data_IF_101895970690
#
_entry.id   IF_101895970690
#
_cell.length_a   1.000
_cell.length_b   1.000
_cell.length_c   1.000
_cell.angle_alpha   90.00
_cell.angle_beta   90.00
_cell.angle_gamma   90.00
#
_symmetry.space_group_name_H-M   'P 1'
#
loop_
_entity.id
_entity.type
_entity.pdbx_description
1 polymer ?
#
# COMPACT_ATOMS: atom_id res chain seq x y z
N UNK A 1 20.46 3.65 42.75
CA UNK A 1 20.35 1.94 42.03
C UNK A 1 19.35 2.87 40.64
N UNK A 2 19.95 2.94 39.88
CA UNK A 2 19.35 3.72 38.46
C UNK A 2 18.76 2.74 38.26
N UNK A 3 17.44 2.66 37.66
CA UNK A 3 16.48 1.81 36.84
C UNK A 3 16.82 2.44 35.77
N UNK A 4 17.86 1.56 34.68
CA UNK A 4 17.43 2.11 32.92
C UNK A 4 16.17 1.65 32.38
N UNK A 5 15.47 2.55 32.06
CA UNK A 5 14.52 2.61 30.91
C UNK A 5 14.79 1.75 29.97
N UNK A 6 14.83 0.69 29.55
CA UNK A 6 14.76 -0.21 28.26
C UNK A 6 13.73 0.66 27.17
N UNK A 7 14.73 1.45 26.46
CA UNK A 7 13.92 0.98 25.36
C UNK A 7 13.47 0.50 24.56
N UNK A 8 12.24 0.60 23.82
CA UNK A 8 11.32 -0.90 23.60
C UNK A 8 11.90 -0.82 22.07
N UNK A 9 12.84 -2.37 22.00
CA UNK A 9 13.80 -2.69 20.75
C UNK A 9 12.51 -2.53 19.60
N UNK A 10 12.53 -2.22 18.66
CA UNK A 10 11.62 -0.91 17.56
C UNK A 10 11.80 -2.69 16.03
N UNK A 11 11.64 -3.83 17.19
CA UNK A 11 12.06 -5.15 16.28
C UNK A 11 10.41 -5.74 15.84
N UNK A 12 9.58 -4.78 14.98
CA UNK A 12 8.44 -4.94 14.89
C UNK A 12 8.37 -4.70 13.22
N UNK A 13 9.64 -4.54 12.86
CA UNK A 13 9.55 -4.63 11.63
C UNK A 13 9.93 -6.04 10.42
N UNK A 14 9.60 -7.15 11.28
CA UNK A 14 9.49 -8.77 10.85
C UNK A 14 7.92 -8.69 9.50
N UNK A 15 8.04 -8.98 8.48
CA UNK A 15 7.37 -9.10 7.56
C UNK A 15 6.26 -8.61 6.94
N UNK A 16 6.12 -7.79 6.47
CA UNK A 16 5.82 -7.74 5.26
C UNK A 16 6.50 -7.05 3.76
N UNK A 17 6.39 -7.88 2.76
CA UNK A 17 7.16 -7.34 1.49
C UNK A 17 6.27 -6.80 0.87
N UNK A 18 5.12 -6.97 1.56
CA UNK A 18 3.63 -6.11 0.40
C UNK A 18 3.59 -4.84 1.02
N UNK A 19 3.27 -4.23 0.13
CA UNK A 19 3.48 -2.49 0.12
C UNK A 19 1.60 -1.93 0.10
N UNK A 20 0.59 -1.94 1.23
CA UNK A 20 -0.67 -2.01 1.49
C UNK A 20 -0.66 -0.54 1.37
N UNK A 21 -1.95 -0.32 0.61
CA UNK A 21 -1.81 1.13 0.89
C UNK A 21 -3.17 1.24 1.76
N UNK A 22 -2.77 2.21 2.52
CA UNK A 22 -3.80 2.24 4.05
C UNK A 22 -5.33 2.44 3.76
N UNK A 23 -6.12 1.79 4.62
CA UNK A 23 -7.42 2.38 4.31
C UNK A 23 -7.75 3.69 4.86
N UNK A 24 -7.16 4.54 5.19
CA UNK A 24 -7.42 5.55 5.53
C UNK A 24 -7.53 6.79 4.10
N UNK A 25 -6.03 6.31 3.34
CA UNK A 25 -5.93 7.08 1.99
C UNK A 25 -6.39 6.51 1.27
N UNK A 26 -7.22 5.61 1.30
CA UNK A 26 -7.99 4.85 0.40
C UNK A 26 -9.70 5.64 0.31
N UNK A 27 -10.36 6.27 1.78
CA UNK A 27 -11.22 6.47 1.82
C UNK A 27 -11.12 8.20 2.30
N UNK A 28 -10.07 8.52 1.70
CA UNK A 28 -9.71 9.95 1.30
C UNK A 28 -9.82 10.12 0.19
N UNK A 29 -10.24 9.48 -0.94
CA UNK A 29 -10.59 9.38 -2.66
C UNK A 29 -11.95 9.41 -2.42
N UNK A 30 -12.67 10.45 -3.37
CA UNK A 30 -13.86 10.38 -3.75
C UNK A 30 -14.58 8.74 -4.36
N UNK A 31 -15.50 8.70 -4.28
CA UNK A 31 -15.97 7.79 -4.48
C UNK A 31 -15.84 7.44 -6.00
N UNK A 32 -16.18 8.11 -6.53
CA UNK A 32 -15.94 8.10 -8.77
C UNK A 32 -14.10 8.03 -8.84
N UNK A 33 -13.51 8.27 -8.01
CA UNK A 33 -11.86 8.19 -8.02
C UNK A 33 -11.69 7.12 -7.47
N UNK A 34 -12.27 6.44 -6.20
CA UNK A 34 -11.44 5.10 -5.90
C UNK A 34 -11.65 4.25 -6.55
N UNK A 35 -12.13 3.50 -7.46
CA UNK A 35 -12.29 2.44 -8.28
C UNK A 35 -10.66 3.05 -9.67
N UNK A 36 -10.70 4.13 -9.95
CA UNK A 36 -9.91 4.85 -10.90
C UNK A 36 -8.42 4.39 -10.14
N UNK A 37 -7.81 4.91 -8.75
CA UNK A 37 -6.51 4.48 -8.19
C UNK A 37 -6.75 2.98 -8.36
N UNK A 38 -7.67 2.42 -8.20
CA UNK A 38 -7.45 1.20 -7.51
C UNK A 38 -7.23 -0.10 -8.73
N UNK A 39 -7.85 0.36 -10.30
CA UNK A 39 -8.05 -0.65 -11.06
C UNK A 39 -6.27 -0.29 -11.82
N UNK A 40 -5.59 0.58 -11.42
CA UNK A 40 -4.67 0.98 -11.84
C UNK A 40 -3.53 0.38 -10.51
N UNK A 41 -3.70 -0.15 -9.16
CA UNK A 41 -2.80 -0.69 -8.46
C UNK A 41 -2.13 -1.99 -9.25
N UNK A 42 -0.69 -1.90 -8.84
CA UNK A 42 -0.40 -2.85 -9.35
C UNK A 42 -0.77 -4.65 -8.83
N UNK A 43 -1.12 -4.74 -7.78
CA UNK A 43 -1.51 -6.07 -7.34
C UNK A 43 -3.10 -5.65 -7.48
N UNK A 44 -3.63 -5.24 -8.04
CA UNK A 44 -4.91 -4.97 -8.06
C UNK A 44 -4.85 -5.69 -9.74
N UNK A 45 -4.07 -5.84 -10.60
CA UNK A 45 -3.53 -6.00 -11.72
C UNK A 45 -2.82 -7.60 -11.85
N UNK A 46 -2.36 -7.77 -10.96
CA UNK A 46 -1.44 -9.30 -10.85
C UNK A 46 -2.80 -10.03 -10.40
N UNK A 47 -3.92 -9.89 -9.06
CA UNK A 47 -4.63 -11.14 -8.78
C UNK A 47 -6.00 -10.94 -8.75
N UNK A 48 -6.27 -9.46 -9.56
CA UNK A 48 -7.83 -9.95 -10.12
C UNK A 48 -8.64 -10.73 -10.56
N UNK A 49 -7.30 -11.69 -11.46
CA UNK A 49 -8.21 -12.65 -12.50
C UNK A 49 -8.46 -13.98 -11.41
N UNK A 50 -7.19 -14.05 -10.63
CA UNK A 50 -7.22 -15.39 -9.80
C UNK A 50 -8.09 -15.41 -8.29
N UNK A 51 -8.29 -13.71 -8.23
CA UNK A 51 -9.18 -13.43 -7.29
C UNK A 51 -10.90 -13.76 -7.23
N UNK A 52 -11.02 -13.60 -8.72
CA UNK A 52 -12.07 -13.57 -8.99
C UNK A 52 -12.90 -14.93 -9.60
N UNK A 53 -11.84 -15.65 -9.99
CA UNK A 53 -11.80 -16.98 -10.38
C UNK A 53 -12.45 -17.97 -9.06
N UNK A 54 -11.45 -17.55 -8.07
CA UNK A 54 -11.80 -17.61 -6.67
C UNK A 54 -13.37 -17.92 -6.07
N UNK A 55 -14.12 -16.88 -6.80
CA UNK A 55 -15.41 -16.39 -6.45
C UNK A 55 -16.32 -16.96 -7.43
N UNK A 56 -15.99 -16.66 -8.31
CA UNK A 56 -16.85 -17.66 -9.17
C UNK A 56 -16.97 -18.77 -9.72
N UNK A 57 -15.62 -19.64 -9.73
CA UNK A 57 -15.43 -21.06 -10.37
C UNK A 57 -13.89 -21.48 -9.78
N UNK A 58 -13.86 -21.65 -8.07
CA UNK A 58 -12.95 -21.82 -7.69
C UNK A 58 -11.88 -23.16 -8.23
N UNK A 59 -10.90 -23.41 -8.39
CA UNK A 59 -9.95 -24.59 -8.96
C UNK A 59 -9.92 -25.63 -8.06
N UNK A 60 -10.24 -26.93 -8.78
CA UNK A 60 -10.13 -28.20 -8.17
C UNK A 60 -8.82 -28.51 -7.43
N UNK A 61 -7.76 -27.84 -8.09
CA UNK A 61 -6.35 -27.88 -7.97
C UNK A 61 -6.16 -27.12 -6.94
N UNK A 62 -5.46 -27.86 -5.20
CA UNK A 62 -5.02 -27.74 -4.10
C UNK A 62 -4.30 -26.25 -4.09
N UNK A 63 -3.18 -26.27 -5.44
CA UNK A 63 -2.08 -25.38 -5.05
C UNK A 63 -2.47 -23.97 -5.85
N UNK A 64 -3.62 -24.06 -7.01
CA UNK A 64 -4.05 -23.16 -7.99
C UNK A 64 -5.17 -22.57 -7.23
N UNK A 65 -5.81 -23.28 -6.15
CA UNK A 65 -7.12 -22.60 -4.87
C UNK A 65 -6.31 -22.04 -3.82
N UNK A 66 -5.21 -21.92 -3.57
CA UNK A 66 -4.21 -21.42 -2.67
C UNK A 66 -3.87 -20.24 -3.10
N UNK A 67 -3.16 -20.12 -4.31
CA UNK A 67 -3.03 -18.88 -5.19
C UNK A 67 -4.12 -18.09 -5.36
N UNK A 68 -5.30 -18.55 -5.68
CA UNK A 68 -6.69 -17.78 -6.05
C UNK A 68 -7.19 -17.35 -4.48
N UNK A 69 -6.64 -18.11 -3.40
CA UNK A 69 -7.06 -17.63 -2.22
C UNK A 69 -6.16 -16.41 -1.83
N UNK A 70 -5.28 -16.87 -2.02
CA UNK A 70 -4.10 -15.17 -1.49
C UNK A 70 -4.02 -14.49 -2.54
N UNK A 71 -4.78 -14.37 -3.85
CA UNK A 71 -4.96 -13.59 -4.32
C UNK A 71 -6.31 -12.83 -3.65
N UNK A 72 -7.28 -13.34 -3.39
CA UNK A 72 -8.51 -12.62 -2.73
C UNK A 72 -8.13 -11.70 -1.24
N UNK A 73 -7.31 -12.29 -0.42
CA UNK A 73 -6.63 -11.51 0.83
C UNK A 73 -5.61 -10.14 0.16
N UNK A 74 -4.85 -10.16 -0.68
CA UNK A 74 -3.84 -9.08 -0.92
C UNK A 74 -5.17 -8.26 -1.59
N UNK A 75 -6.17 -8.42 -2.69
CA UNK A 75 -6.77 -7.51 -2.82
C UNK A 75 -7.55 -7.11 -1.69
N UNK A 76 -8.23 -8.11 -0.97
CA UNK A 76 -8.57 -7.34 0.17
C UNK A 76 -7.67 -6.14 1.19
N UNK A 77 -6.46 -6.26 1.11
CA UNK A 77 -5.67 -5.16 1.76
C UNK A 77 -5.09 -4.22 0.84
N UNK A 78 -5.54 -3.85 -0.62
CA UNK A 78 -5.72 -2.67 -0.84
C UNK A 78 -7.32 -2.56 -1.04
N UNK A 79 -8.14 -2.83 -0.24
CA UNK A 79 -9.71 -2.65 -0.33
C UNK A 79 -10.46 -2.77 -1.01
N UNK A 80 -10.03 -4.19 -1.97
CA UNK A 80 -11.27 -4.71 -2.89
C UNK A 80 -11.83 -5.34 -1.99
N UNK A 81 -13.19 -5.33 -2.00
CA UNK A 81 -14.14 -6.10 -0.83
C UNK A 81 -13.97 -7.89 -0.64
N UNK A 82 -13.93 -8.79 -0.71
CA UNK A 82 -13.65 -9.87 -0.69
C UNK A 82 -14.67 -10.68 -1.37
N UNK A 83 -16.25 -10.49 -0.96
CA UNK A 83 -17.00 -11.13 -0.77
C UNK A 83 -17.96 -10.71 -2.68
N UNK A 84 -17.57 -10.21 -3.56
CA UNK A 84 -18.21 -9.66 -4.56
C UNK A 84 -16.97 -10.13 -5.48
N UNK A 85 -17.21 -10.72 -6.81
CA UNK A 85 -16.16 -10.69 -7.60
C UNK A 85 -15.32 -9.23 -8.44
N UNK A 86 -14.26 -9.44 -7.92
CA UNK A 86 -13.45 -8.12 -8.49
C UNK A 86 -13.78 -7.66 -9.76
N UNK A 87 -13.92 -6.67 -10.33
CA UNK A 87 -14.24 -5.83 -11.63
C UNK A 87 -13.43 -6.50 -12.92
N UNK A 88 -13.47 -6.03 -13.88
CA UNK A 88 -12.67 -6.44 -14.95
C UNK A 88 -11.72 -4.62 -14.67
N UNK A 89 -10.44 -4.55 -14.87
CA UNK A 89 -9.73 -2.96 -14.85
C UNK A 89 -10.08 -2.19 -16.18
N UNK A 90 -10.91 -2.59 -17.21
CA UNK A 90 -11.30 -2.26 -18.27
C UNK A 90 -12.94 -1.62 -18.09
N UNK A 91 -13.58 -1.84 -17.09
CA UNK A 91 -14.58 -1.33 -16.52
C UNK A 91 -14.29 0.04 -15.97
N UNK A 92 -15.51 1.05 -16.68
CA UNK A 92 -15.88 2.30 -16.00
C UNK A 92 -16.45 2.28 -14.78
N UNK A 93 -16.10 2.96 -13.74
CA UNK A 93 -17.37 3.39 -12.48
C UNK A 93 -18.56 3.68 -12.86
N UNK A 94 -19.14 4.20 -14.11
CA UNK A 94 -20.16 4.57 -14.44
C UNK A 94 -20.91 3.32 -15.24
N UNK A 95 -20.09 2.48 -15.94
CA UNK A 95 -20.79 0.81 -16.59
C UNK A 95 -21.00 -0.06 -15.04
N UNK A 96 -19.98 0.14 -13.52
CA UNK A 96 -20.09 -0.80 -12.15
C UNK A 96 -21.87 -0.42 -11.85
N UNK A 97 -21.80 1.14 -11.89
CA UNK A 97 -22.79 2.03 -11.12
C UNK A 97 -22.54 2.05 -9.41
N UNK A 98 -22.70 2.97 -9.32
CA UNK A 98 -22.10 3.53 -7.79
C UNK A 98 -22.96 2.48 -6.58
N UNK A 99 -24.10 1.68 -6.73
CA UNK A 99 -24.89 0.30 -6.00
C UNK A 99 -24.05 -0.75 -6.23
N UNK A 100 -23.03 -1.28 -7.10
CA UNK A 100 -22.39 -2.61 -7.22
C UNK A 100 -20.72 -2.63 -6.27
N UNK A 101 -20.86 -1.86 -6.29
CA UNK A 101 -19.40 -1.67 -5.17
C UNK A 101 -19.99 -1.54 -3.88
N UNK A 102 -19.29 -3.03 -3.37
CA UNK A 102 -19.71 -3.12 -2.79
C UNK A 102 -19.29 -2.45 -1.28
N UNK A 103 -20.30 -2.34 -0.06
CA UNK A 103 -20.82 -1.37 0.61
C UNK A 103 -19.31 -0.58 1.42
N UNK A 104 -18.34 -0.96 1.29
CA UNK A 104 -16.82 -0.39 2.00
C UNK A 104 -16.85 0.91 1.04
N UNK A 105 -16.82 0.78 -0.38
CA UNK A 105 -16.70 1.87 -1.34
C UNK A 105 -17.35 3.31 -1.36
N UNK A 106 -18.71 2.90 -0.80
CA UNK A 106 -19.66 4.49 -0.74
C UNK A 106 -19.69 5.13 0.17
N UNK A 107 -19.16 4.90 1.49
CA UNK A 107 -18.52 5.85 2.80
C UNK A 107 -17.62 6.53 2.17
N UNK A 108 -17.70 8.13 2.25
CA UNK A 108 -16.45 8.98 2.19
C UNK A 108 -16.14 9.36 3.26
N UNK A 109 -16.00 10.20 4.08
CA UNK A 109 -15.77 10.76 5.57
C UNK A 109 -16.04 10.05 6.68
N UNK A 110 -17.14 9.39 6.94
CA UNK A 110 -18.13 8.38 7.75
C UNK A 110 -18.61 7.36 6.59
N UNK A 111 -18.30 6.23 7.17
CA UNK A 111 -18.91 5.24 6.76
C UNK A 111 -19.56 3.95 7.90
N UNK A 112 -20.19 3.20 7.77
CA UNK A 112 -20.35 2.21 8.30
C UNK A 112 -19.72 0.90 8.49
N UNK A 113 -19.07 0.90 9.95
CA UNK A 113 -18.19 0.08 10.42
C UNK A 113 -18.63 -1.00 10.14
N UNK A 114 -18.08 -2.05 9.39
CA UNK A 114 -18.75 -3.54 9.24
C UNK A 114 -18.75 -4.51 9.78
N UNK A 115 -19.10 -5.11 10.70
CA UNK A 115 -18.97 -6.05 11.90
C UNK A 115 -17.57 -6.95 11.68
N UNK A 116 -16.99 -7.67 10.49
CA UNK A 116 -15.86 -7.62 10.39
C UNK A 116 -14.59 -6.96 10.82
N UNK A 117 -14.76 -5.60 10.48
CA UNK A 117 -13.97 -4.37 11.10
C UNK A 117 -14.06 -4.02 13.04
N UNK A 118 -15.38 -4.37 13.02
CA UNK A 118 -15.45 -4.32 14.27
C UNK A 118 -14.85 -5.83 15.49
N UNK A 119 -15.13 -6.51 14.64
CA UNK A 119 -14.22 -8.05 15.31
C UNK A 119 -12.47 -7.79 15.03
N UNK A 120 -12.14 -7.36 14.13
CA UNK A 120 -10.87 -7.20 14.01
C UNK A 120 -10.41 -6.33 14.60
N UNK A 121 -11.19 -4.98 14.79
CA UNK A 121 -10.63 -3.63 16.15
C UNK A 121 -10.62 -4.30 17.58
N UNK A 122 -11.62 -5.38 17.98
CA UNK A 122 -11.74 -6.09 19.11
C UNK A 122 -10.53 -6.88 19.26
N UNK A 123 -9.80 -7.96 18.06
CA UNK A 123 -9.14 -8.86 18.12
C UNK A 123 -7.31 -7.46 18.42
N UNK A 124 -7.43 -6.50 17.85
CA UNK A 124 -6.25 -5.98 18.19
C UNK A 124 -5.76 -5.30 19.54
N UNK A 125 -6.74 -4.44 19.79
CA UNK A 125 -7.33 -3.66 20.74
C UNK A 125 -7.18 -4.16 22.35
N UNK A 126 -7.95 -5.63 22.42
CA UNK A 126 -8.22 -6.52 23.62
C UNK A 126 -6.86 -7.21 23.65
N UNK A 127 -6.09 -7.46 25.23
CA UNK A 127 -5.15 -8.14 25.57
C UNK A 127 -5.46 -9.55 25.14
N UNK A 128 -4.57 -10.75 25.13
CA UNK A 128 -4.89 -12.23 24.89
C UNK A 128 -6.15 -12.69 26.42
N UNK A 129 -5.95 -12.45 27.37
CA UNK A 129 -7.09 -12.49 28.22
C UNK A 129 -8.22 -12.39 28.39
N UNK A 130 -8.52 -10.78 27.87
CA UNK A 130 -9.44 -10.41 27.46
C UNK A 130 -10.87 -10.95 25.96
N UNK A 131 -9.64 -11.04 25.21
CA UNK A 131 -10.49 -11.94 24.22
C UNK A 131 -10.48 -13.12 24.21
N UNK A 132 -9.83 -13.67 25.43
CA UNK A 132 -10.53 -15.35 25.47
C UNK A 132 -11.58 -15.43 26.63
N UNK A 133 -11.79 -14.01 27.46
CA UNK A 133 -12.54 -14.01 27.92
C UNK A 133 -14.29 -13.74 26.83
N UNK A 134 -14.17 -12.97 26.04
CA UNK A 134 -14.67 -12.43 25.11
C UNK A 134 -15.19 -13.57 24.30
N UNK A 135 -14.23 -14.29 23.92
CA UNK A 135 -14.16 -15.61 23.16
C UNK A 135 -15.55 -16.51 23.25
N UNK A 136 -15.23 -16.57 25.10
CA UNK A 136 -16.47 -17.38 25.34
C UNK A 136 -17.51 -17.02 25.61
N UNK A 137 -17.55 -15.75 25.95
CA UNK A 137 -19.22 -15.12 25.81
C UNK A 137 -19.58 -15.04 24.28
N UNK A 138 -19.10 -14.88 23.23
CA UNK A 138 -19.50 -15.38 21.84
C UNK A 138 -20.00 -16.35 21.60
N UNK A 139 -19.01 -17.66 22.59
CA UNK A 139 -19.22 -18.74 22.13
C UNK A 139 -20.64 -19.78 23.19
N UNK A 140 -21.09 -18.90 24.21
CA UNK A 140 -22.11 -19.20 25.29
C UNK A 140 -23.04 -18.16 24.18
N UNK A 141 -23.28 -17.17 23.57
CA UNK A 141 -24.00 -16.40 23.09
C UNK A 141 -24.92 -17.21 21.88
N UNK A 142 -24.00 -17.78 21.00
CA UNK A 142 -24.33 -18.33 19.99
C UNK A 142 -25.21 -20.15 20.31
N UNK A 143 -25.35 -20.09 21.68
CA UNK A 143 -26.06 -21.51 22.10
C UNK A 143 -27.46 -21.20 21.88
N UNK A 144 -28.16 -19.64 21.72
CA UNK A 144 -29.43 -19.26 21.95
C UNK A 144 -29.78 -18.15 20.74
N UNK A 145 -30.92 -18.00 20.49
CA UNK A 145 -31.55 -16.83 19.46
C UNK A 145 -31.36 -15.47 20.40
N UNK A 146 -30.45 -14.48 19.97
CA UNK A 146 -30.41 -13.13 20.01
C UNK A 146 -31.75 -12.49 20.36
N UNK A 147 -32.85 -13.20 20.36
CA UNK A 147 -34.49 -12.69 20.62
C UNK A 147 -35.03 -13.03 22.16
N UNK A 148 -33.84 -13.85 22.79
CA UNK A 148 -33.93 -14.33 24.19
C UNK A 148 -33.43 -12.91 24.97
N UNK A 149 -34.15 -12.57 25.39
CA UNK A 149 -34.07 -11.45 26.24
C UNK A 149 -33.45 -12.10 27.85
N UNK A 150 -33.65 -12.93 28.29
CA UNK A 150 -33.09 -13.43 29.81
C UNK A 150 -31.81 -13.90 29.41
N UNK A 151 -31.84 -14.40 28.55
CA UNK A 151 -29.98 -15.18 28.63
C UNK A 151 -29.31 -13.97 27.77
N UNK A 152 -29.48 -13.00 26.90
CA UNK A 152 -29.04 -12.09 26.63
C UNK A 152 -28.66 -11.45 27.77
N UNK A 153 -29.60 -10.95 28.77
CA UNK A 153 -29.74 -10.17 29.83
C UNK A 153 -28.62 -10.55 30.51
N UNK A 154 -28.08 -11.82 30.74
CA UNK A 154 -27.18 -12.54 31.71
C UNK A 154 -25.75 -12.54 31.09
N UNK A 155 -25.75 -12.21 29.82
CA UNK A 155 -24.32 -12.08 29.21
C UNK A 155 -23.70 -10.66 28.86
N UNK A 156 -25.28 -9.42 29.19
CA UNK A 156 -24.76 -8.43 29.26
C UNK A 156 -24.13 -7.98 30.20
N UNK A 157 -25.12 -8.43 31.66
CA UNK A 157 -24.16 -8.62 32.75
C UNK A 157 -22.80 -8.88 33.12
N UNK A 158 -22.69 -10.41 32.89
CA UNK A 158 -21.21 -10.75 32.82
C UNK A 158 -20.18 -10.19 32.18
N UNK A 159 -20.53 -9.62 30.92
CA UNK A 159 -19.89 -8.68 30.09
C UNK A 159 -19.39 -7.46 30.91
N UNK A 160 -20.44 -6.67 31.85
CA UNK A 160 -20.36 -5.22 32.89
C UNK A 160 -19.67 -6.32 34.12
N UNK A 161 -19.03 -7.05 34.61
CA UNK A 161 -18.65 -7.60 35.35
C UNK A 161 -17.15 -8.29 35.09
N UNK A 162 -16.80 -8.02 33.73
CA UNK A 162 -15.36 -8.75 33.45
C UNK A 162 -14.09 -7.63 33.90
N UNK A 163 -13.21 -8.24 34.88
CA UNK A 163 -12.30 -7.61 35.34
C UNK A 163 -11.15 -6.90 34.10
N UNK A 164 -10.42 -5.94 34.41
CA UNK A 164 -9.96 -4.82 33.77
C UNK A 164 -10.24 -3.77 33.29
N UNK A 165 -8.82 -2.86 32.93
CA UNK A 165 -9.29 -1.34 32.76
C UNK A 165 -9.84 -0.93 31.51
N UNK A 166 -9.27 -2.35 30.51
CA UNK A 166 -9.41 -2.82 29.07
C UNK A 166 -10.91 -2.63 28.46
N UNK A 167 -11.60 -2.93 29.35
CA UNK A 167 -13.36 -3.19 28.88
C UNK A 167 -13.80 -1.94 29.24
N UNK A 168 -13.23 -0.78 29.66
CA UNK A 168 -13.86 0.71 29.69
C UNK A 168 -13.20 1.40 28.95
N UNK A 169 -11.81 1.16 28.45
CA UNK A 169 -11.13 1.66 27.71
C UNK A 169 -11.58 1.99 26.40
N UNK A 170 -11.48 3.02 25.26
CA UNK A 170 -11.69 3.59 23.67
C UNK A 170 -10.49 2.94 23.21
N UNK A 171 -11.13 2.22 22.19
CA UNK A 171 -10.34 1.33 21.26
C UNK A 171 -9.10 3.10 20.49
N UNK A 172 -8.19 2.56 19.99
CA UNK A 172 -7.34 3.86 19.37
C UNK A 172 -7.79 4.01 17.96
N UNK A 173 -8.82 3.52 17.46
CA UNK A 173 -9.79 3.50 16.30
C UNK A 173 -11.11 4.36 16.65
N UNK A 174 -11.21 5.63 15.96
CA UNK A 174 -12.28 6.21 16.80
C UNK A 174 -13.72 5.11 15.93
N UNK A 175 -14.72 4.88 16.90
CA UNK A 175 -15.97 4.38 17.16
C UNK A 175 -16.85 5.81 17.92
N UNK A 176 -17.73 5.94 16.71
CA UNK A 176 -18.28 6.64 17.36
C UNK A 176 -20.23 5.80 17.39
N UNK A 177 -20.71 6.31 18.49
CA UNK A 177 -22.23 5.73 18.60
C UNK A 177 -22.96 7.44 18.22
N UNK A 178 -24.09 6.91 17.26
CA UNK A 178 -24.84 8.00 17.08
C UNK A 178 -26.54 8.02 17.54
N UNK A 179 -26.70 9.00 18.40
CA UNK A 179 -28.02 8.39 18.67
C UNK A 179 -28.57 9.07 17.66
N UNK A 180 -29.47 8.54 17.10
CA UNK A 180 -30.55 8.67 15.83
C UNK A 180 -32.11 9.41 16.09
N UNK A 181 -32.32 9.51 17.45
CA UNK A 181 -33.19 10.41 17.85
C UNK A 181 -32.67 11.89 17.97
N UNK A 182 -31.45 12.25 18.24
CA UNK A 182 -30.79 13.55 18.16
C UNK A 182 -31.31 14.36 16.60
N UNK A 183 -31.56 15.99 17.06
CA UNK A 183 -31.66 16.39 15.39
C UNK A 183 -30.44 16.44 14.88
N UNK A 184 -30.42 16.08 13.45
CA UNK A 184 -28.83 15.98 12.48
C UNK A 184 -28.02 16.91 12.79
N UNK A 185 -28.74 18.15 12.59
CA UNK A 185 -27.86 19.45 13.41
C UNK A 185 -26.34 19.21 14.63
N UNK A 186 -27.67 18.54 15.68
CA UNK A 186 -26.54 18.57 16.69
C UNK A 186 -25.90 16.88 16.90
N UNK A 187 -26.38 16.08 16.02
CA UNK A 187 -25.57 14.68 15.43
C UNK A 187 -24.10 15.39 14.87
N UNK A 188 -24.15 15.99 13.86
CA UNK A 188 -22.84 16.63 12.78
C UNK A 188 -22.24 17.67 13.91
N UNK A 189 -23.05 18.65 14.43
CA UNK A 189 -22.12 19.39 15.27
C UNK A 189 -20.57 18.71 16.00
N UNK A 190 -21.84 17.48 17.26
CA UNK A 190 -21.39 16.72 17.92
C UNK A 190 -19.83 15.78 17.09
N UNK A 191 -20.01 15.91 15.84
CA UNK A 191 -19.19 14.20 15.10
C UNK A 191 -18.13 15.56 14.91
N UNK A 192 -18.62 17.28 14.39
CA UNK A 192 -17.38 17.74 13.85
C UNK A 192 -16.20 18.35 15.37
N UNK A 193 -16.95 18.65 16.05
CA UNK A 193 -16.52 18.86 17.23
C UNK A 193 -15.06 17.61 18.01
N UNK A 194 -15.37 16.84 17.77
CA UNK A 194 -15.02 14.97 18.40
C UNK A 194 -14.07 14.59 17.21
N UNK A 195 -13.97 15.18 16.11
CA UNK A 195 -13.17 14.91 14.94
C UNK A 195 -11.87 15.73 15.30
N UNK A 196 -12.01 17.13 15.77
CA UNK A 196 -11.09 18.40 15.87
C UNK A 196 -11.01 18.17 17.10
N UNK A 197 -11.00 17.62 18.51
CA UNK A 197 -10.25 17.15 19.25
C UNK A 197 -9.51 15.49 19.07
N UNK A 198 -9.92 14.41 18.08
CA UNK A 198 -8.82 13.87 18.06
C UNK A 198 -7.80 14.05 16.77
N UNK A 199 -8.19 15.01 16.18
CA UNK A 199 -6.88 15.48 15.22
C UNK A 199 -5.76 16.58 16.07
N UNK A 200 -6.17 17.30 17.21
CA UNK A 200 -5.43 18.14 17.93
C UNK A 200 -4.45 17.16 18.89
N UNK A 201 -5.46 15.53 19.41
CA UNK A 201 -4.50 15.08 20.46
C UNK A 201 -3.61 14.37 19.60
N UNK A 202 -3.77 14.15 18.47
CA UNK A 202 -2.69 13.23 17.60
C UNK A 202 -1.85 14.26 16.57
N UNK A 203 -2.07 15.67 16.76
CA UNK A 203 -1.10 16.45 15.57
C UNK A 203 -1.28 16.43 14.52
N UNK A 204 -3.02 15.66 14.15
CA UNK A 204 -3.23 16.11 12.37
C UNK A 204 -3.62 16.73 12.41
N UNK A 205 -2.40 18.00 11.29
CA UNK A 205 -3.56 18.96 10.85
C UNK A 205 -4.25 18.89 9.62
N UNK A 206 -5.16 20.12 9.42
CA UNK A 206 -6.25 20.01 8.75
C UNK A 206 -5.38 20.38 6.96
N UNK A 207 -5.84 19.67 6.45
CA UNK A 207 -5.53 19.77 5.04
C UNK A 207 -6.78 19.57 4.17
N UNK A 208 -6.76 20.39 3.55
CA UNK A 208 -7.85 21.04 2.09
C UNK A 208 -7.60 20.58 1.26
N UNK A 209 -8.63 19.27 1.17
CA UNK A 209 -8.53 18.32 -0.29
C UNK A 209 -8.42 19.04 -1.66
N UNK A 210 -7.95 18.65 -2.79
CA UNK A 210 -7.79 18.99 -3.54
C UNK A 210 -9.08 17.76 -4.64
N UNK A 211 -9.97 17.65 -4.16
CA UNK A 211 -10.68 16.86 -5.23
C UNK A 211 -11.08 17.42 -6.82
N UNK A 212 -10.77 18.50 -6.67
CA UNK A 212 -10.70 18.93 -8.45
C UNK A 212 -9.33 18.71 -8.87
N UNK A 213 -8.64 18.46 -8.89
CA UNK A 213 -6.78 17.81 -9.05
C UNK A 213 -6.90 16.39 -9.00
N UNK A 214 -7.82 15.36 -9.02
CA UNK A 214 -7.46 13.97 -8.99
C UNK A 214 -7.70 13.51 -10.51
N UNK A 215 -8.70 14.14 -11.19
CA UNK A 215 -8.21 13.97 -12.85
C UNK A 215 -6.95 14.35 -13.40
N UNK A 216 -6.80 15.42 -13.19
CA UNK A 216 -5.59 15.90 -13.75
C UNK A 216 -3.71 15.37 -13.44
N UNK A 217 -4.41 14.62 -11.97
CA UNK A 217 -3.21 12.98 -11.30
C UNK A 217 -3.22 12.26 -12.16
N UNK A 218 -4.45 11.46 -12.28
CA UNK A 218 -4.62 10.67 -13.14
C UNK A 218 -4.10 10.57 -14.34
N UNK A 219 -4.51 11.30 -15.49
CA UNK A 219 -4.16 11.91 -16.64
C UNK A 219 -2.40 11.81 -16.23
N UNK A 220 -1.78 12.32 -15.69
CA UNK A 220 -0.62 12.52 -15.60
C UNK A 220 0.19 11.14 -15.68
N UNK A 221 -0.61 10.22 -14.82
CA UNK A 221 -0.12 8.96 -14.32
C UNK A 221 0.04 8.08 -15.34
N UNK A 222 -1.51 7.99 -16.61
CA UNK A 222 -1.57 7.55 -17.57
C UNK A 222 -0.74 7.84 -18.34
N UNK A 223 -0.69 9.17 -18.64
CA UNK A 223 0.54 9.31 -20.06
C UNK A 223 2.33 8.92 -19.42
N UNK A 224 2.40 9.07 -18.05
CA UNK A 224 3.58 8.71 -17.78
C UNK A 224 4.01 7.27 -17.86
N UNK A 225 2.76 6.39 -17.01
CA UNK A 225 3.00 4.94 -16.90
C UNK A 225 2.30 4.32 -18.33
N UNK A 226 1.85 4.99 -19.72
CA UNK A 226 1.21 4.43 -20.23
C UNK A 226 0.23 3.50 -20.18
N UNK A 227 -0.28 3.98 -18.84
CA UNK A 227 -1.99 3.49 -18.40
C UNK A 227 -3.28 3.63 -19.72
N UNK A 228 -3.28 2.39 -20.41
CA UNK A 228 -4.75 2.63 -21.52
C UNK A 228 -5.74 1.38 -21.38
N UNK A 229 -7.06 1.50 -21.00
CA UNK A 229 -7.71 0.55 -21.45
C UNK A 229 -7.55 -0.82 -20.40
N UNK A 230 -7.37 -0.42 -18.94
CA UNK A 230 -7.16 -1.60 -17.82
C UNK A 230 -5.84 -2.53 -17.88
N UNK A 231 -5.12 -1.43 -18.79
CA UNK A 231 -3.50 -1.95 -18.92
C UNK A 231 -2.85 -1.30 -19.52
N UNK A 232 -1.22 -1.38 -18.59
CA UNK A 232 0.11 -0.75 -19.19
C UNK A 232 0.49 -1.22 -20.18
N UNK A 233 0.79 0.04 -20.81
CA UNK A 233 1.77 -0.78 -22.08
C UNK A 233 2.44 0.61 -22.61
N UNK A 234 3.73 0.15 -22.38
CA UNK A 234 5.03 0.59 -22.35
C UNK A 234 5.81 1.74 -23.17
N UNK A 235 5.26 1.04 -24.70
CA UNK A 235 5.26 2.03 -26.19
C UNK A 235 4.25 3.27 -25.85
N UNK A 236 3.68 3.39 -24.73
CA UNK A 236 2.40 4.34 -24.83
C UNK A 236 3.09 5.53 -23.34
N UNK A 237 3.97 5.10 -22.84
CA UNK A 237 5.08 6.04 -21.83
C UNK A 237 5.92 7.42 -22.30
N UNK A 238 5.52 8.19 -21.80
CA UNK A 238 5.79 9.92 -22.19
C UNK A 238 6.52 10.14 -20.74
N UNK A 239 8.03 10.46 -21.45
CA UNK A 239 8.60 11.94 -20.47
C UNK A 239 8.09 13.11 -19.55
N UNK A 240 8.15 13.36 -18.72
CA UNK A 240 7.36 14.51 -17.85
C UNK A 240 7.82 15.89 -18.67
N UNK A 241 8.37 15.97 -19.61
CA UNK A 241 8.86 17.02 -20.42
C UNK A 241 7.97 16.83 -21.40
N UNK A 242 7.38 15.72 -22.27
CA UNK A 242 6.22 15.80 -22.93
C UNK A 242 5.54 15.81 -22.73
N UNK A 243 4.91 15.17 -21.47
CA UNK A 243 3.60 15.48 -20.69
C UNK A 243 3.21 16.96 -20.67
N UNK A 244 4.87 18.09 -19.70
CA UNK A 244 4.45 18.98 -19.73
C UNK A 244 4.13 19.73 -21.18
N UNK A 245 4.51 19.40 -21.88
CA UNK A 245 4.04 20.18 -23.28
C UNK A 245 3.15 20.18 -23.85
N UNK A 246 2.28 18.53 -23.84
CA UNK A 246 1.14 17.83 -24.22
C UNK A 246 -0.64 18.91 -23.66
N UNK A 247 0.10 18.49 -22.05
CA UNK A 247 -0.91 19.29 -20.94
C UNK A 247 -0.62 20.57 -21.14
N UNK A 248 -0.17 21.76 -21.79
CA UNK A 248 -0.02 23.05 -21.45
C UNK A 248 0.31 23.72 -20.18
N UNK A 249 0.59 22.63 -19.35
CA UNK A 249 1.05 22.71 -17.63
C UNK A 249 1.76 23.80 -16.88
N UNK A 250 2.58 24.28 -17.89
CA UNK A 250 3.59 25.55 -17.37
C UNK A 250 4.71 25.45 -17.32
N UNK A 251 4.95 23.66 -16.22
CA UNK A 251 6.52 23.50 -15.91
C UNK A 251 6.44 22.06 -15.28
N UNK A 252 7.75 21.56 -16.02
CA UNK A 252 8.05 20.79 -15.62
C UNK A 252 7.93 19.93 -14.06
N UNK A 253 8.15 20.94 -13.04
CA UNK A 253 7.93 20.87 -11.67
C UNK A 253 6.58 20.39 -11.37
N UNK A 254 5.22 21.13 -12.08
CA UNK A 254 4.02 20.63 -11.84
C UNK A 254 3.92 19.31 -12.31
N UNK A 255 4.27 18.91 -13.80
CA UNK A 255 3.46 17.37 -13.89
C UNK A 255 4.25 16.59 -12.89
N UNK A 256 5.77 16.80 -12.28
CA UNK A 256 6.30 16.02 -11.38
C UNK A 256 5.57 15.83 -10.24
N UNK A 257 5.03 17.04 -9.70
CA UNK A 257 4.50 16.88 -8.50
C UNK A 257 3.02 15.86 -8.64
N UNK A 258 1.85 16.77 -9.51
CA UNK A 258 1.13 15.64 -9.99
C UNK A 258 1.02 14.02 -10.17
N UNK A 259 2.03 14.11 -10.41
CA UNK A 259 3.15 12.37 -10.86
C UNK A 259 3.16 11.66 -9.03
N UNK A 260 4.02 12.82 -8.86
CA UNK A 260 4.04 11.54 -6.85
C UNK A 260 2.47 11.95 -6.40
N UNK A 261 1.61 13.28 -6.78
CA UNK A 261 0.53 13.09 -6.36
C UNK A 261 -0.32 11.90 -6.59
N UNK A 262 0.22 11.41 -7.27
CA UNK A 262 -0.79 10.16 -8.45
C UNK A 262 -0.43 9.11 -7.42
N UNK A 263 1.10 8.65 -7.51
CA UNK A 263 1.45 7.38 -6.73
C UNK A 263 0.89 7.65 -5.19
N UNK A 264 0.71 8.65 -4.63
CA UNK A 264 0.60 8.71 -3.16
C UNK A 264 -0.87 7.99 -3.10
N UNK A 265 -1.40 8.90 -4.36
CA UNK A 265 -2.95 8.49 -3.91
C UNK A 265 -3.42 6.91 -4.65
N UNK A 266 -2.50 6.25 -5.18
CA UNK A 266 -2.68 5.07 -5.97
C UNK A 266 -2.14 3.82 -5.05
N UNK A 267 -0.88 4.17 -4.16
CA UNK A 267 -0.24 3.62 -3.25
C UNK A 267 -0.04 3.46 -1.81
N UNK A 268 -0.75 4.77 -1.49
CA UNK A 268 -0.61 5.30 0.09
C UNK A 268 1.00 5.93 -0.04
N UNK A 269 1.86 5.84 -0.48
CA UNK A 269 3.22 6.00 0.35
C UNK A 269 3.64 7.22 -0.61
N UNK A 270 4.59 7.85 -0.24
CA UNK A 270 5.42 8.72 -0.97
C UNK A 270 5.72 8.79 -2.16
N UNK A 271 6.47 9.00 -3.02
CA UNK A 271 6.91 8.95 -4.23
C UNK A 271 8.00 8.51 -3.38
N UNK A 272 8.61 6.96 -3.90
CA UNK A 272 10.58 7.06 -3.83
C UNK A 272 10.69 5.82 -4.90
N UNK A 273 11.44 5.71 -5.84
CA UNK A 273 12.06 5.16 -7.12
C UNK A 273 12.07 3.74 -6.51
N UNK A 274 12.64 3.92 -5.09
CA UNK A 274 12.50 2.45 -4.76
C UNK A 274 11.48 1.57 -4.20
N UNK A 275 10.28 2.41 -3.95
CA UNK A 275 8.78 1.79 -3.71
C UNK A 275 8.38 1.22 -5.23
N UNK A 276 8.56 2.42 -5.92
CA UNK A 276 7.59 2.38 -7.40
C UNK A 276 8.72 1.26 -7.88
N UNK A 277 9.76 0.68 -8.07
CA UNK A 277 10.74 -0.43 -8.45
C UNK A 277 9.74 -1.32 -7.77
N UNK A 278 9.69 -1.88 -6.84
CA UNK A 278 8.94 -2.75 -5.56
C UNK A 278 7.83 -2.62 -6.01
N UNK A 279 6.39 -1.51 -6.48
CA UNK A 279 5.01 -2.34 -6.33
C UNK A 279 4.88 -2.54 -8.26
N UNK A 280 5.98 -1.80 -9.13
CA UNK A 280 5.29 -1.97 -10.59
C UNK A 280 6.53 -2.85 -11.11
N UNK A 281 8.13 -2.46 -10.64
CA UNK A 281 8.60 -3.57 -11.17
C UNK A 281 8.22 -4.75 -11.87
N UNK A 282 7.45 -5.89 -11.30
CA UNK A 282 7.63 -7.21 -11.74
C UNK A 282 6.22 -6.68 -12.36
N UNK A 283 5.46 -5.79 -12.36
CA UNK A 283 4.67 -5.92 -13.81
C UNK A 283 5.46 -5.20 -15.08
N UNK A 284 6.35 -4.26 -15.15
CA UNK A 284 6.50 -3.53 -16.00
C UNK A 284 7.66 -4.27 -16.55
N UNK A 285 8.59 -5.23 -15.51
CA UNK A 285 9.76 -5.89 -16.26
C UNK A 285 9.63 -7.23 -16.68
N UNK A 286 8.51 -7.90 -15.94
CA UNK A 286 7.93 -9.19 -16.62
C UNK A 286 7.38 -10.18 -18.07
N UNK A 287 7.23 -8.49 -19.02
CA UNK A 287 7.26 -8.65 -20.15
C UNK A 287 8.22 -8.19 -21.31
N UNK A 288 9.46 -9.37 -21.74
CA UNK A 288 10.53 -8.67 -22.46
C UNK A 288 10.45 -8.08 -23.92
N UNK A 289 9.00 -8.31 -24.55
CA UNK A 289 8.60 -7.94 -25.46
C UNK A 289 8.50 -6.40 -25.26
N UNK A 290 7.94 -5.79 -23.85
CA UNK A 290 6.89 -4.53 -23.96
C UNK A 290 8.01 -3.93 -22.93
N UNK A 291 9.51 -4.13 -22.28
CA UNK A 291 9.82 -3.50 -21.37
C UNK A 291 9.89 -1.58 -21.79
N UNK A 292 9.14 -0.84 -21.33
CA UNK A 292 9.88 0.45 -21.71
C UNK A 292 11.12 1.02 -21.77
N UNK A 293 11.49 1.54 -22.41
CA UNK A 293 12.66 2.27 -22.28
C UNK A 293 12.91 3.55 -20.99
N UNK A 294 11.77 4.19 -21.25
CA UNK A 294 11.43 4.85 -20.17
C UNK A 294 11.65 4.27 -18.81
N UNK A 295 10.77 3.15 -18.48
CA UNK A 295 10.84 2.21 -17.38
C UNK A 295 12.30 2.18 -17.21
N UNK A 296 12.93 1.85 -17.91
CA UNK A 296 14.36 1.36 -17.57
C UNK A 296 14.98 2.38 -17.46
N UNK A 297 15.04 3.54 -18.26
CA UNK A 297 15.77 4.74 -17.34
C UNK A 297 15.45 5.73 -16.09
N UNK A 298 14.51 4.59 -15.51
CA UNK A 298 14.15 5.36 -13.98
C UNK A 298 15.17 5.25 -13.12
N UNK A 299 15.27 6.10 -12.15
CA UNK A 299 16.32 5.88 -10.92
C UNK A 299 16.01 5.18 -10.57
N UNK A 300 16.97 4.04 -10.36
CA UNK A 300 16.56 2.96 -9.14
C UNK A 300 16.58 3.41 -7.43
N UNK A 301 17.26 4.46 -6.99
CA UNK A 301 17.09 4.65 -5.94
C UNK A 301 16.64 6.17 -6.06
N UNK A 302 16.50 6.94 -4.88
CA UNK A 302 16.29 8.04 -4.76
C UNK A 302 17.67 8.92 -4.68
N UNK A 303 17.91 10.33 -5.34
CA UNK A 303 19.45 10.76 -4.80
C UNK A 303 19.43 10.90 -3.28
N UNK A 304 20.31 10.67 -2.68
CA UNK A 304 21.04 10.66 -1.44
C UNK A 304 21.14 12.17 -1.16
N UNK A 305 20.31 12.98 -0.93
CA UNK A 305 20.82 14.50 -0.29
C UNK A 305 22.08 14.29 0.10
N UNK A 306 23.50 14.53 -0.42
CA UNK A 306 24.33 14.62 0.16
C UNK A 306 24.71 15.26 1.07
N UNK A 307 24.56 15.05 2.34
CA UNK A 307 24.45 16.30 3.75
C UNK A 307 25.46 17.47 2.71
N UNK A 308 24.67 18.68 2.84
CA UNK A 308 25.27 19.45 2.64
C UNK A 308 26.76 19.53 3.50
N UNK A 309 27.61 19.62 2.53
CA UNK A 309 28.72 19.86 3.31
C UNK A 309 29.18 20.63 4.30
N UNK A 310 29.36 20.43 5.83
CA UNK A 310 29.27 21.15 6.53
C UNK A 310 29.84 22.57 6.13
N UNK A 311 31.22 22.52 5.07
CA UNK A 311 31.50 24.10 4.87
C UNK A 311 30.44 24.88 3.74
N UNK A 312 29.72 24.40 3.63
CA UNK A 312 28.37 25.31 3.17
C UNK A 312 27.53 26.18 4.46
N UNK A 313 27.29 25.50 5.44
CA UNK A 313 26.50 25.37 6.24
C UNK A 313 27.08 26.16 7.77
N UNK A 314 28.25 26.03 8.00
CA UNK A 314 29.15 27.01 9.28
C UNK A 314 30.85 27.22 8.67
N UNK A 315 31.02 28.22 8.29
CA UNK A 315 32.52 28.11 8.53
C UNK A 315 32.99 27.97 9.82
N UNK A 316 33.81 26.69 10.19
CA UNK A 316 35.06 26.41 10.84
C UNK A 316 34.37 25.32 12.15
N UNK A 317 34.21 24.22 12.59
CA UNK A 317 34.91 23.52 13.04
C UNK A 317 34.65 21.66 13.22
N UNK A 318 35.71 21.01 12.98
CA UNK A 318 35.21 19.70 12.85
C UNK A 318 35.76 18.98 14.19
N UNK A 319 34.57 18.36 14.98
CA UNK A 319 35.94 17.11 15.31
C UNK A 319 34.96 15.56 14.65
N UNK A 320 36.24 14.51 14.45
CA UNK A 320 35.67 13.57 13.65
C UNK A 320 35.45 12.56 14.88
N UNK A 321 33.81 11.62 14.92
CA UNK A 321 33.53 10.63 15.27
C UNK A 321 32.55 10.27 15.15
N UNK A 322 31.57 10.23 14.61
CA UNK A 322 29.96 9.52 14.52
C UNK A 322 30.34 8.51 13.45
N UNK A 323 29.59 7.06 14.57
CA UNK A 323 29.07 6.17 13.67
C UNK A 323 28.06 6.00 13.48
N UNK A 324 27.07 7.16 13.40
CA UNK A 324 25.67 6.66 13.47
C UNK A 324 24.76 7.00 11.74
N UNK A 325 26.28 7.48 10.81
CA UNK A 325 25.98 7.13 9.22
C UNK A 325 25.44 5.86 9.14
N UNK A 326 25.37 4.97 9.46
CA UNK A 326 24.82 3.76 9.02
C UNK A 326 23.19 3.51 9.19
N UNK A 327 22.82 3.68 10.13
CA UNK A 327 21.74 3.61 10.77
C UNK A 327 20.47 3.85 10.10
N UNK A 328 20.60 4.87 9.18
CA UNK A 328 18.93 5.72 8.78
C UNK A 328 18.96 4.79 7.36
N UNK A 329 18.95 3.59 6.88
CA UNK A 329 18.79 2.80 5.83
C UNK A 329 17.75 1.97 5.37
N UNK A 330 17.44 2.02 6.58
CA UNK A 330 15.73 1.37 6.67
C UNK A 330 15.56 0.20 5.29
N UNK A 331 16.78 -0.64 4.88
CA UNK A 331 17.19 -2.01 3.95
C UNK A 331 16.64 -3.53 4.37
N UNK A 332 15.65 -3.69 3.90
CA UNK A 332 15.18 -4.84 4.06
C UNK A 332 16.15 -6.34 3.15
N UNK A 333 16.24 -7.70 3.97
CA UNK A 333 17.07 -8.44 3.10
C UNK A 333 16.94 -8.99 1.75
N UNK A 334 15.85 -9.04 1.48
CA UNK A 334 15.02 -9.04 0.28
C UNK A 334 15.10 -7.88 -0.69
N UNK A 335 15.11 -7.09 -0.32
CA UNK A 335 15.28 -5.76 -1.29
C UNK A 335 16.57 -5.91 -1.22
N UNK A 336 17.99 -5.89 -0.37
CA UNK A 336 19.05 -6.21 -0.77
C UNK A 336 19.41 -7.35 -1.89
N UNK A 337 18.69 -9.11 -1.64
CA UNK A 337 18.46 -9.52 -2.75
C UNK A 337 18.55 -9.54 -4.54
N UNK A 338 17.95 -8.66 -4.95
CA UNK A 338 17.22 -8.08 -5.89
C UNK A 338 18.08 -7.49 -6.30
N UNK A 339 18.73 -6.07 -5.57
CA UNK A 339 19.76 -5.31 -5.95
C UNK A 339 21.10 -5.34 -6.33
N UNK A 340 21.56 -6.35 -5.02
CA UNK A 340 22.56 -7.46 -5.07
C UNK A 340 22.75 -8.07 -6.39
N UNK A 341 21.61 -8.75 -6.66
CA UNK A 341 21.77 -9.56 -7.92
C UNK A 341 21.84 -8.43 -8.79
N UNK A 342 21.69 -7.07 -9.11
CA UNK A 342 21.99 -6.39 -9.81
C UNK A 342 23.05 -5.35 -10.32
N UNK A 343 23.95 -5.41 -8.77
CA UNK A 343 24.76 -4.63 -8.56
C UNK A 343 25.78 -5.97 -8.53
N UNK A 344 25.63 -6.83 -8.49
CA UNK A 344 26.86 -8.33 -9.05
C UNK A 344 26.86 -8.56 -10.23
N UNK A 345 25.77 -8.48 -11.36
CA UNK A 345 25.40 -8.30 -12.93
C UNK A 345 26.43 -7.47 -13.53
N UNK A 346 26.26 -6.48 -12.46
CA UNK A 346 26.94 -4.97 -13.42
C UNK A 346 28.57 -5.28 -13.10
N UNK A 347 28.67 -5.15 -12.00
CA UNK A 347 29.98 -5.51 -11.22
C UNK A 347 30.67 -6.69 -12.26
N UNK A 348 30.36 -7.73 -12.93
CA UNK A 348 30.68 -9.01 -13.59
C UNK A 348 30.25 -8.37 -15.14
N UNK A 349 29.48 -7.31 -15.61
CA UNK A 349 29.97 -6.67 -16.83
C UNK A 349 31.00 -6.17 -16.99
N UNK A 350 30.88 -5.32 -15.90
CA UNK A 350 32.46 -4.09 -15.54
C UNK A 350 33.71 -4.94 -15.84
N UNK A 351 33.46 -6.32 -15.28
CA UNK A 351 34.98 -7.27 -15.62
C UNK A 351 35.00 -8.07 -17.15
N UNK A 352 33.80 -7.90 -17.80
CA UNK A 352 33.82 -8.20 -18.98
C UNK A 352 33.37 -9.63 -19.10
N UNK A 353 32.50 -10.17 -18.52
CA UNK A 353 32.34 -11.49 -18.45
C UNK A 353 30.94 -11.83 -19.33
N UNK A 354 30.98 -12.72 -19.96
CA UNK A 354 30.12 -13.29 -21.12
C UNK A 354 28.50 -13.68 -20.04
N UNK A 355 27.63 -13.69 -20.87
CA UNK A 355 26.41 -13.71 -20.51
C UNK A 355 25.98 -15.23 -19.76
N UNK A 356 26.50 -16.60 -19.94
CA UNK A 356 27.08 -17.63 -19.37
C UNK A 356 27.69 -17.57 -18.56
N UNK A 357 28.97 -16.90 -18.08
CA UNK A 357 29.51 -16.14 -16.66
C UNK A 357 28.89 -15.73 -15.85
N UNK A 358 28.21 -14.72 -16.09
CA UNK A 358 27.41 -14.09 -15.61
C UNK A 358 26.44 -15.14 -14.64
N UNK A 359 25.73 -15.81 -15.38
CA UNK A 359 24.59 -16.62 -14.78
C UNK A 359 25.12 -17.99 -14.18
N UNK A 360 26.21 -18.42 -14.83
CA UNK A 360 27.24 -19.25 -13.96
C UNK A 360 27.93 -18.80 -12.46
N UNK A 361 28.36 -17.90 -12.60
CA UNK A 361 28.73 -17.44 -11.37
C UNK A 361 28.11 -17.22 -10.42
N UNK A 362 26.64 -16.20 -10.87
CA UNK A 362 25.51 -15.89 -9.47
C UNK A 362 24.75 -17.23 -9.29
N UNK A 363 24.35 -18.21 -10.35
CA UNK A 363 23.59 -19.12 -9.74
C UNK A 363 24.31 -20.80 -10.24
N UNK A 364 25.51 -20.85 -9.43
CA UNK A 364 26.21 -21.95 -9.10
C UNK A 364 25.68 -23.54 -8.38
N UNK A 365 24.30 -22.83 -7.54
CA UNK A 365 23.49 -23.93 -7.06
C UNK A 365 22.34 -24.25 -7.55
N UNK A 366 22.09 -23.77 -8.58
CA UNK A 366 20.79 -24.51 -8.99
C UNK A 366 19.56 -24.00 -8.64
N UNK A 367 19.58 -22.64 -8.45
CA UNK A 367 18.03 -21.76 -7.43
C UNK A 367 18.16 -20.87 -7.90
N UNK A 368 16.50 -20.35 -8.41
CA UNK A 368 16.31 -19.11 -9.63
C UNK A 368 16.36 -19.64 -11.10
N UNK A 369 14.84 -18.59 -11.31
CA UNK A 369 14.76 -18.83 -12.76
C UNK A 369 16.07 -18.09 -13.90
N UNK A 370 16.11 -18.40 -14.53
CA UNK A 370 17.49 -17.74 -15.19
C UNK A 370 16.84 -17.25 -16.19
N UNK A 371 16.02 -17.17 -16.89
CA UNK A 371 14.91 -16.46 -17.97
C UNK A 371 15.04 -15.15 -17.35
N UNK A 372 14.63 -14.66 -16.26
CA UNK A 372 14.54 -13.43 -15.84
C UNK A 372 15.83 -12.70 -15.73
N UNK A 373 16.77 -13.34 -14.99
CA UNK A 373 18.68 -13.24 -15.62
C UNK A 373 18.96 -12.43 -16.64
N UNK A 374 18.83 -13.54 -17.88
CA UNK A 374 19.26 -13.31 -19.35
C UNK A 374 18.44 -11.53 -19.37
N UNK A 375 16.88 -11.62 -19.39
CA UNK A 375 16.34 -10.13 -19.42
C UNK A 375 17.01 -9.23 -18.76
N UNK A 376 17.19 -9.23 -18.11
CA UNK A 376 18.14 -7.98 -17.15
C UNK A 376 19.65 -7.94 -17.26
N UNK A 377 20.32 -9.01 -18.09
CA UNK A 377 21.84 -8.77 -18.17
C UNK A 377 21.61 -8.08 -19.45
N UNK A 378 20.95 -8.37 -20.72
CA UNK A 378 20.65 -8.18 -21.97
C UNK A 378 20.08 -6.38 -21.64
N UNK A 379 19.01 -6.14 -20.48
CA UNK A 379 19.37 -4.96 -20.48
C UNK A 379 19.94 -3.83 -19.90
N UNK A 380 20.84 -4.43 -18.96
CA UNK A 380 22.25 -3.84 -18.30
C UNK A 380 23.11 -3.58 -19.87
N UNK A 381 23.84 -4.28 -21.07
CA UNK A 381 24.22 -4.27 -21.73
C UNK A 381 23.73 -3.48 -22.41
N UNK A 382 22.58 -2.92 -23.01
CA UNK A 382 22.50 -2.48 -23.89
C UNK A 382 22.46 -1.03 -23.81
N UNK A 383 22.21 -0.22 -22.26
CA UNK A 383 22.77 0.21 -21.50
C UNK A 383 24.14 0.96 -21.72
N UNK A 384 24.49 -0.16 -21.85
CA UNK A 384 26.37 0.36 -21.71
C UNK A 384 26.93 0.54 -23.11
N UNK A 385 26.53 -0.11 -23.77
CA UNK A 385 26.48 0.25 -25.65
C UNK A 385 25.75 0.93 -25.74
N UNK A 386 24.77 1.98 -25.71
CA UNK A 386 24.34 3.31 -25.59
C UNK A 386 25.04 4.77 -24.74
N UNK A 387 25.84 4.09 -24.33
CA UNK A 387 26.65 5.11 -23.06
C UNK A 387 28.44 5.66 -23.71
N UNK A 388 28.58 4.44 -24.47
CA UNK A 388 30.41 4.42 -25.39
C UNK A 388 29.94 4.98 -26.68
#
# INVERSE_FOLDING_TARGET
MNEETAEPADDAHSISHLLFRSVDAFLELPVEYRWEFTRRHPYYLLCWRAARAFRESPSHDDAERFCQQVATLVLNAINVAPNVPPPDPRDEITALGYGSIAGGWVGGAVAPAMLRTLAHMLLIALPKAQRSQFGRLLNESAEFEATDRERMSAIHERLSELPGEEWNSFPEAPIVSINLQSPQRAITEAIENLVRQWKDERGITESRRRDDKLREYLEVWDLREGWHAGEYHGDREMKLQEIAALLQAGSINTIANRYRSAFRHLTGHEYRPELWIRLFGGLKFATADQVSRLAMRRPWRSRNLRPAAESVLLPGRREPDDPQFLAGVGITESDLSWVELQLDIQSLLERGYSDEQICSELFSDGGQSIEDTHALIAALRSRRDESL
#
